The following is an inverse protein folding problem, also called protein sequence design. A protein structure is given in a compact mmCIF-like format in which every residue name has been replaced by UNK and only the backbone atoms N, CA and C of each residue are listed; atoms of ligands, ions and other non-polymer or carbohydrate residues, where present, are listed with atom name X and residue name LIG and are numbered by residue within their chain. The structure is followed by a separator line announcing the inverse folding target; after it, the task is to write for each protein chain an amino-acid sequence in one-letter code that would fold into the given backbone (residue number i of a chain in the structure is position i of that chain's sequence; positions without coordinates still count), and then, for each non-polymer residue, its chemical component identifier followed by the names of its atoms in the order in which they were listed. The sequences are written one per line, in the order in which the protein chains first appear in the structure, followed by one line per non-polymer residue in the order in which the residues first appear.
data_IF_048242021841
#
_entry.id   IF_048242021841
#
_cell.length_a   1.000
_cell.length_b   1.000
_cell.length_c   1.000
_cell.angle_alpha   90.00
_cell.angle_beta   90.00
_cell.angle_gamma   90.00
#
_symmetry.space_group_name_H-M   'P 1'
#
loop_
_entity.id
_entity.type
_entity.pdbx_description
1 polymer ?
#
# COMPACT_ATOMS: atom_id res chain seq x y z
N UNK A 1 -23.65 -26.04 20.13
CA UNK A 1 -23.91 -25.65 18.80
C UNK A 1 -23.52 -26.36 17.85
N UNK A 2 -24.83 -26.38 16.53
CA UNK A 2 -24.06 -26.43 15.53
C UNK A 2 -23.22 -25.62 14.56
N UNK A 3 -22.04 -26.18 13.81
CA UNK A 3 -21.26 -25.47 13.01
C UNK A 3 -22.23 -24.56 12.06
N UNK A 4 -21.69 -22.96 11.66
CA UNK A 4 -22.30 -22.69 10.52
C UNK A 4 -22.13 -23.22 9.34
N UNK A 5 -23.02 -22.54 8.36
CA UNK A 5 -23.30 -23.00 7.14
C UNK A 5 -22.07 -22.68 6.52
N UNK A 6 -21.38 -23.26 5.76
CA UNK A 6 -20.13 -22.71 5.04
C UNK A 6 -20.55 -22.13 3.73
N UNK A 7 -20.09 -20.83 3.14
CA UNK A 7 -20.72 -20.37 1.91
C UNK A 7 -19.28 -20.18 0.94
N UNK A 8 -18.27 -20.35 1.35
CA UNK A 8 -16.84 -19.97 1.14
C UNK A 8 -15.65 -21.01 1.00
N UNK A 9 -15.92 -22.15 0.78
CA UNK A 9 -15.01 -23.24 1.11
C UNK A 9 -13.77 -22.84 0.65
N UNK A 10 -12.62 -23.47 1.35
CA UNK A 10 -11.37 -22.98 0.87
C UNK A 10 -10.20 -24.32 0.95
N UNK A 11 -10.27 -24.73 -0.08
CA UNK A 11 -9.44 -25.86 -0.44
C UNK A 11 -8.16 -25.79 0.02
N UNK A 12 -7.55 -24.27 0.32
CA UNK A 12 -6.43 -24.18 0.72
C UNK A 12 -6.25 -22.65 1.53
N UNK A 13 -5.30 -21.98 2.46
CA UNK A 13 -5.06 -20.96 2.58
C UNK A 13 -4.39 -20.09 1.59
N UNK A 14 -5.26 -18.68 1.52
CA UNK A 14 -4.37 -17.28 0.93
C UNK A 14 -3.54 -16.79 1.42
N UNK A 15 -1.88 -17.38 1.29
CA UNK A 15 -0.93 -16.88 1.86
C UNK A 15 -0.27 -16.27 1.38
N UNK A 16 0.80 -15.44 1.30
CA UNK A 16 2.16 -14.57 0.85
C UNK A 16 3.02 -14.60 1.66
N UNK A 17 4.17 -15.32 1.52
CA UNK A 17 5.47 -15.29 2.59
C UNK A 17 6.50 -14.58 1.64
N UNK A 18 6.23 -13.23 1.91
CA UNK A 18 7.16 -12.61 1.46
C UNK A 18 8.87 -12.27 1.51
N UNK A 19 9.11 -13.34 1.90
CA UNK A 19 10.27 -13.22 2.28
C UNK A 19 11.28 -14.44 0.89
N UNK A 20 9.85 -15.30 0.60
CA UNK A 20 9.91 -16.01 -0.56
C UNK A 20 9.74 -15.41 -1.95
N UNK A 21 9.01 -14.42 -1.67
CA UNK A 21 8.54 -13.97 -3.24
C UNK A 21 9.79 -12.68 -3.58
N UNK A 22 9.79 -11.98 -4.94
CA UNK A 22 10.70 -11.22 -5.35
C UNK A 22 10.01 -9.69 -4.79
N UNK A 23 10.93 -9.01 -4.92
CA UNK A 23 10.58 -7.37 -4.62
C UNK A 23 10.43 -7.18 -5.51
N UNK A 24 9.21 -6.44 -5.81
CA UNK A 24 9.11 -5.41 -7.29
C UNK A 24 9.50 -3.86 -7.16
N UNK A 25 10.74 -3.84 -7.82
CA UNK A 25 11.06 -2.79 -6.97
C UNK A 25 10.44 -1.35 -8.17
N UNK A 26 10.71 0.09 -7.52
CA UNK A 26 10.60 0.81 -8.56
C UNK A 26 9.16 1.11 -8.67
N UNK A 27 8.04 0.42 -8.21
CA UNK A 27 6.82 1.05 -8.33
C UNK A 27 6.84 2.41 -8.82
N UNK A 28 6.75 2.45 -7.56
CA UNK A 28 7.19 4.52 -8.40
C UNK A 28 9.03 4.98 -7.44
N UNK A 29 9.42 5.60 -7.83
CA UNK A 29 10.74 6.16 -7.39
C UNK A 29 10.96 6.29 -6.08
N UNK A 30 12.05 5.51 -6.28
CA UNK A 30 12.21 4.57 -4.64
C UNK A 30 11.55 4.09 -3.23
N UNK A 31 10.64 3.87 -4.61
CA UNK A 31 9.27 2.51 -3.53
C UNK A 31 9.37 1.26 -4.32
N UNK A 32 9.46 0.91 -3.12
CA UNK A 32 9.11 -0.86 -3.66
C UNK A 32 8.18 -1.59 -2.88
N UNK A 33 7.57 -2.72 -3.39
CA UNK A 33 6.74 -3.26 -3.14
C UNK A 33 6.16 -4.94 -3.27
N UNK A 34 5.92 -5.42 -1.79
CA UNK A 34 5.30 -6.48 -1.88
C UNK A 34 3.71 -6.21 -2.10
N UNK A 35 2.87 -6.91 -2.80
CA UNK A 35 1.64 -6.68 -3.21
C UNK A 35 1.14 -7.60 -2.23
N UNK A 36 -0.04 -7.67 -1.43
CA UNK A 36 -0.68 -8.33 -0.24
C UNK A 36 -1.79 -9.17 -0.71
N UNK A 37 -2.73 -8.03 -0.52
CA UNK A 37 -4.19 -8.21 -0.85
C UNK A 37 -4.53 -6.88 -2.04
N UNK A 38 -5.23 -6.85 -3.26
CA UNK A 38 -5.84 -5.49 -3.79
C UNK A 38 -7.05 -6.04 -4.08
N UNK A 39 -7.97 -5.18 -3.66
CA UNK A 39 -9.51 -5.31 -4.15
C UNK A 39 -10.26 -3.83 -4.60
N UNK A 40 -9.79 -3.89 -5.88
CA UNK A 40 -10.70 -2.29 -6.58
C UNK A 40 -11.98 -2.06 -6.65
N UNK A 41 -12.61 -3.67 -5.80
CA UNK A 41 -14.17 -3.14 -5.45
C UNK A 41 -14.62 -2.40 -4.26
N UNK A 42 -14.09 -2.86 -3.06
CA UNK A 42 -14.26 -2.40 -2.28
C UNK A 42 -13.39 -1.40 -1.93
N UNK A 43 -12.31 -0.99 -2.59
CA UNK A 43 -11.45 0.32 -2.65
C UNK A 43 -10.37 -0.21 -1.51
N UNK A 44 -10.07 -1.40 -0.96
CA UNK A 44 -9.10 -1.64 -0.31
C UNK A 44 -7.43 -2.62 -0.89
N UNK A 45 -6.25 -1.84 -0.19
CA UNK A 45 -5.45 -2.38 -1.12
C UNK A 45 -4.37 -2.41 0.68
N UNK A 46 -3.96 -3.56 0.73
CA UNK A 46 -3.37 -4.01 1.73
C UNK A 46 -1.17 -4.46 0.66
N UNK A 47 0.01 -3.95 1.73
CA UNK A 47 0.74 -3.74 1.03
C UNK A 47 2.01 -4.08 1.99
N UNK A 48 3.14 -4.38 1.85
CA UNK A 48 4.41 -4.19 2.42
C UNK A 48 5.60 -3.53 1.57
N UNK A 49 5.98 -1.95 2.21
CA UNK A 49 6.25 -1.27 0.87
C UNK A 49 7.58 -0.84 2.13
N UNK A 50 8.19 -0.94 0.89
CA UNK A 50 9.82 -0.20 1.09
C UNK A 50 10.43 0.59 0.63
N UNK A 51 10.85 1.87 1.43
CA UNK A 51 11.22 3.42 0.59
C UNK A 51 12.99 3.49 1.23
N UNK A 52 12.93 4.23 -0.39
CA UNK A 52 14.56 4.16 -0.45
C UNK A 52 14.53 5.54 0.51
N UNK A 53 15.91 5.97 1.23
CA UNK A 53 16.31 7.41 1.52
C UNK A 53 16.22 8.38 0.86
N UNK A 54 15.65 9.45 1.65
CA UNK A 54 15.36 10.83 0.51
C UNK A 54 14.22 10.70 -0.37
N UNK A 55 12.94 9.30 -0.16
CA UNK A 55 11.81 9.43 -0.66
C UNK A 55 11.28 10.35 -0.23
N UNK A 56 10.42 11.06 -1.19
CA UNK A 56 9.30 11.95 -0.83
C UNK A 56 8.16 11.75 -1.62
N UNK A 57 7.00 10.90 -0.88
CA UNK A 57 5.68 11.18 -1.96
C UNK A 57 5.25 12.59 -1.96
N UNK A 58 4.31 12.66 -3.28
CA UNK A 58 3.29 13.56 -3.14
C UNK A 58 2.19 14.00 -2.27
N UNK A 59 2.26 14.90 -1.91
CA UNK A 59 1.12 15.18 -0.88
C UNK A 59 0.07 14.37 -1.07
N UNK A 60 -0.97 14.15 -0.24
CA UNK A 60 -1.84 13.33 -0.59
C UNK A 60 -3.33 13.26 0.31
N UNK A 61 -4.58 13.37 -0.01
CA UNK A 61 -6.12 13.15 1.29
C UNK A 61 -6.09 11.72 0.87
N UNK A 62 -6.56 11.08 1.83
CA UNK A 62 -6.95 9.76 2.44
C UNK A 62 -8.46 9.85 2.21
N UNK A 63 -9.44 9.42 1.01
CA UNK A 63 -10.65 9.55 1.54
C UNK A 63 -11.41 8.29 2.26
N UNK A 64 -9.77 7.28 2.49
CA UNK A 64 -10.90 6.29 3.73
C UNK A 64 -9.74 6.51 4.80
N UNK A 65 -9.81 5.48 5.83
CA UNK A 65 -8.68 5.32 7.05
C UNK A 65 -7.18 4.62 6.53
N UNK A 66 -6.47 4.88 6.78
CA UNK A 66 -4.81 4.18 6.93
C UNK A 66 -4.60 3.78 8.23
N UNK A 67 -4.27 2.41 8.07
CA UNK A 67 -3.20 1.61 9.03
C UNK A 67 -2.03 1.49 8.59
N UNK A 68 -0.53 2.00 9.30
CA UNK A 68 0.25 1.69 8.82
C UNK A 68 1.08 1.23 10.59
N UNK A 69 2.18 0.11 9.94
CA UNK A 69 3.06 -0.33 10.63
C UNK A 69 4.26 -0.15 10.54
N UNK A 70 4.94 0.55 11.11
CA UNK A 70 6.94 0.44 10.71
C UNK A 70 7.91 -0.54 11.40
N UNK A 71 8.32 -1.67 10.25
CA UNK A 71 8.88 -2.85 10.53
C UNK A 71 10.29 -2.21 10.84
N UNK A 72 10.74 -1.23 9.94
CA UNK A 72 12.39 -1.19 9.97
C UNK A 72 12.39 0.53 9.54
N UNK A 73 13.75 0.87 9.77
CA UNK A 73 14.13 2.21 9.13
C UNK A 73 13.48 3.38 9.81
N UNK A 74 13.08 4.36 9.34
CA UNK A 74 12.21 5.55 9.56
C UNK A 74 11.62 6.24 8.22
N UNK A 75 10.45 7.22 9.22
CA UNK A 75 9.77 8.31 8.12
C UNK A 75 9.03 9.14 8.74
N UNK A 76 8.85 10.37 8.30
CA UNK A 76 7.96 11.36 9.02
C UNK A 76 6.91 11.96 8.32
N UNK A 77 5.91 12.49 8.63
CA UNK A 77 5.31 13.77 7.54
C UNK A 77 5.95 15.17 7.59
N UNK A 78 5.86 15.73 6.59
CA UNK A 78 6.75 17.19 6.43
C UNK A 78 5.74 18.14 7.49
N UNK A 79 4.18 17.68 8.02
CA UNK A 79 3.48 18.24 8.53
C UNK A 79 4.27 18.40 10.06
N UNK A 80 4.67 16.84 10.26
CA UNK A 80 5.20 16.23 11.68
C UNK A 80 6.78 16.22 11.42
N UNK A 81 7.70 17.26 11.51
CA UNK A 81 9.06 16.53 11.55
C UNK A 81 9.44 15.53 12.74
N UNK A 82 9.04 16.21 13.53
CA UNK A 82 9.09 15.61 15.24
C UNK A 82 8.87 14.31 15.83
N UNK A 83 7.72 13.74 14.13
CA UNK A 83 7.06 12.61 15.00
C UNK A 83 7.54 11.35 14.32
N UNK A 84 8.72 11.35 14.23
CA UNK A 84 9.20 10.54 14.09
C UNK A 84 8.73 8.88 14.27
N UNK A 85 8.56 8.22 12.81
CA UNK A 85 8.00 6.88 12.59
C UNK A 85 8.85 5.93 12.61
N UNK A 86 9.28 4.91 13.42
CA UNK A 86 10.64 4.23 13.60
C UNK A 86 9.78 2.41 14.34
N UNK A 87 10.71 1.81 13.47
CA UNK A 87 10.90 0.28 13.60
C UNK A 87 9.92 -0.08 15.10
N UNK A 88 8.22 -0.55 15.10
CA UNK A 88 7.74 -1.05 16.34
C UNK A 88 6.36 0.39 16.58
N UNK A 89 6.34 1.70 15.27
CA UNK A 89 5.56 2.62 15.48
C UNK A 89 4.35 1.95 14.75
N UNK A 90 2.86 2.46 15.28
CA UNK A 90 2.02 1.70 14.65
C UNK A 90 1.61 3.63 14.72
N UNK A 91 0.44 3.67 13.34
CA UNK A 91 0.05 4.89 12.93
C UNK A 91 -1.26 4.65 12.55
N UNK A 92 -2.27 5.11 13.12
CA UNK A 92 -3.50 5.68 12.00
C UNK A 92 -3.73 6.51 12.07
N UNK A 93 -4.56 6.89 10.39
CA UNK A 93 -4.77 8.26 9.83
C UNK A 93 -6.30 7.52 9.38
N UNK A 94 -7.07 8.92 10.21
CA UNK A 94 -8.59 8.83 9.61
C UNK A 94 -9.01 9.25 8.42
N UNK A 95 -9.74 9.04 7.78
CA UNK A 95 -9.91 9.87 5.86
C UNK A 95 -10.44 10.87 6.49
N UNK A 96 -9.98 11.65 5.17
CA UNK A 96 -10.46 13.59 5.42
C UNK A 96 -8.98 14.00 5.73
N UNK A 97 -8.01 12.96 6.55
CA UNK A 97 -6.38 13.51 6.42
C UNK A 97 -5.88 13.48 5.01
N UNK A 98 -4.72 15.00 4.97
CA UNK A 98 -3.52 14.89 3.96
C UNK A 98 -2.44 15.29 4.45
N UNK A 99 -1.54 14.40 4.01
CA UNK A 99 -0.01 14.90 4.53
C UNK A 99 0.78 14.31 3.36
N UNK A 100 2.20 14.46 3.71
CA UNK A 100 3.01 14.31 2.62
C UNK A 100 4.46 13.57 3.49
N UNK A 101 4.34 12.25 2.74
CA UNK A 101 5.30 11.26 3.00
C UNK A 101 6.92 11.41 2.93
N UNK A 102 7.54 11.32 4.14
CA UNK A 102 9.04 11.67 3.67
C UNK A 102 10.05 10.46 4.69
N UNK A 103 11.13 9.68 3.83
CA UNK A 103 12.25 9.51 4.57
C UNK A 103 12.82 10.01 4.38
N UNK A 104 13.80 10.42 5.64
CA UNK A 104 15.18 11.07 5.64
C UNK A 104 16.03 10.64 5.08
N UNK A 105 17.06 11.75 4.43
CA UNK A 105 18.21 11.13 3.32
C UNK A 105 19.10 10.42 4.27
N UNK A 106 19.38 10.61 5.54
CA UNK A 106 20.74 10.00 6.32
C UNK A 106 19.84 9.15 6.66
N UNK A 107 19.00 8.45 6.51
CA UNK A 107 18.47 6.75 6.69
C UNK A 107 19.70 6.05 6.35
N UNK A 108 20.13 4.83 7.03
CA UNK A 108 21.30 4.25 7.03
C UNK A 108 21.11 2.94 6.01
N UNK A 109 19.41 2.39 5.92
CA UNK A 109 18.88 1.38 6.04
C UNK A 109 17.17 2.04 5.16
N UNK A 110 16.90 1.06 4.47
CA UNK A 110 15.22 1.50 3.63
C UNK A 110 14.24 1.25 5.11
N UNK A 111 13.25 1.84 4.93
CA UNK A 111 11.91 2.09 5.43
C UNK A 111 11.03 0.94 5.12
N UNK A 112 11.17 -0.13 6.23
CA UNK A 112 9.93 -1.11 5.67
C UNK A 112 9.01 -0.68 6.39
N UNK A 113 7.56 -0.97 5.68
CA UNK A 113 6.26 -0.42 6.43
C UNK A 113 5.27 -1.68 5.76
N UNK A 114 4.27 -1.85 6.62
CA UNK A 114 3.25 -2.65 6.31
C UNK A 114 1.91 -1.89 6.67
N UNK A 115 1.11 -1.53 5.37
CA UNK A 115 -0.31 -0.38 5.40
C UNK A 115 -1.66 -1.25 4.82
N UNK A 116 -2.63 -0.69 5.32
CA UNK A 116 -3.67 -1.34 5.07
C UNK A 116 -4.48 -0.25 4.64
N UNK A 117 -5.09 0.56 3.45
CA UNK A 117 -5.75 1.82 3.37
C UNK A 117 -7.10 1.03 2.88
N UNK A 118 -8.18 1.83 3.02
CA UNK A 118 -9.39 2.26 2.80
C UNK A 118 -9.57 3.51 1.65
N UNK A 119 -10.24 3.08 0.53
CA UNK A 119 -10.60 3.87 -0.45
C UNK A 119 -9.29 3.97 -0.92
N UNK A 120 -9.11 5.58 -1.48
CA UNK A 120 -7.98 6.08 -2.63
C UNK A 120 -6.91 7.22 -1.71
N UNK A 121 -6.12 7.59 -2.38
CA UNK A 121 -5.08 8.39 -2.36
C UNK A 121 -5.45 9.70 -3.39
N UNK A 122 -6.28 10.62 -3.01
CA UNK A 122 -6.06 11.70 -4.53
C UNK A 122 -4.88 12.44 -3.67
N UNK A 123 -4.12 12.66 -5.09
CA UNK A 123 -2.31 13.52 -5.14
C UNK A 123 -2.08 14.31 -5.82
N UNK A 124 -1.99 15.66 -4.96
CA UNK A 124 -1.37 16.79 -5.46
C UNK A 124 0.15 17.14 -5.92
N UNK A 125 0.61 18.32 -6.49
CA UNK A 125 1.60 19.02 -6.67
C UNK A 125 2.13 20.01 -5.57
N UNK A 126 3.35 20.13 -5.52
CA UNK A 126 3.71 21.38 -4.64
C UNK A 126 2.61 22.77 -4.28
N UNK A 127 2.15 23.20 -5.47
CA UNK A 127 0.74 24.06 -5.01
C UNK A 127 -0.02 23.65 -5.08
N UNK A 128 -0.37 22.69 -4.85
CA UNK A 128 -1.71 22.10 -4.57
C UNK A 128 -2.85 21.76 -5.39
N UNK A 129 -2.26 21.64 -6.89
CA UNK A 129 -3.24 21.11 -8.07
C UNK A 129 -3.39 19.61 -8.04
N UNK A 130 -4.27 19.16 -8.40
CA UNK A 130 -4.52 17.66 -8.82
C UNK A 130 -4.02 17.07 -9.67
N UNK A 131 -3.21 16.18 -9.31
CA UNK A 131 -2.84 14.88 -10.13
C UNK A 131 -3.30 13.89 -10.60
N UNK A 132 -3.51 13.04 -9.24
CA UNK A 132 -4.08 11.90 -10.35
C UNK A 132 -5.26 11.18 -8.79
N UNK A 133 -5.98 10.36 -8.95
CA UNK A 133 -6.56 9.24 -8.15
C UNK A 133 -5.61 7.87 -8.00
N UNK A 134 -5.00 7.53 -7.06
CA UNK A 134 -4.34 6.33 -6.72
C UNK A 134 -5.10 5.37 -5.82
N UNK A 135 -5.87 5.24 -6.26
CA UNK A 135 -7.00 3.64 -6.13
C UNK A 135 -5.62 2.13 -6.28
N UNK A 136 -6.67 1.31 -5.33
CA UNK A 136 -6.30 -0.18 -5.37
C UNK A 136 -6.32 -0.80 -7.22
N UNK A 137 -6.71 -0.48 -7.61
CA UNK A 137 -6.69 -0.99 -9.72
C UNK A 137 -5.67 -0.01 -10.25
N UNK A 138 -5.54 1.27 -10.13
CA UNK A 138 -4.43 1.91 -10.17
C UNK A 138 -3.05 1.50 -9.84
N UNK A 139 -3.55 1.09 -8.52
CA UNK A 139 -2.09 0.27 -8.39
C UNK A 139 -1.48 -0.71 -8.67
N UNK A 140 -2.42 -1.67 -8.80
CA UNK A 140 -2.38 -2.82 -9.73
C UNK A 140 -1.74 -2.70 -10.96
N UNK A 141 -2.39 -1.94 -11.41
CA UNK A 141 -1.80 -1.26 -13.54
C UNK A 141 -0.19 -1.05 -12.92
N UNK A 142 0.29 -0.01 -12.18
CA UNK A 142 1.46 0.52 -11.91
C UNK A 142 2.05 -0.50 -11.24
N UNK A 143 2.15 -1.84 -10.36
CA UNK A 143 2.89 -2.26 -9.68
C UNK A 143 3.36 -3.82 -10.75
N UNK A 144 2.06 -3.99 -11.62
CA UNK A 144 2.10 -5.11 -12.93
C UNK A 144 2.95 -4.82 -14.07
N UNK A 145 2.81 -3.20 -14.44
CA UNK A 145 3.59 -2.62 -15.13
C UNK A 145 5.29 -2.95 -14.82
N UNK A 146 5.39 -2.42 -13.60
CA UNK A 146 6.94 -2.39 -12.55
C UNK A 146 7.34 -3.74 -12.77
N UNK A 147 6.41 -4.63 -12.29
CA UNK A 147 6.80 -6.24 -12.42
C UNK A 147 7.25 -6.78 -14.11
N UNK A 148 6.15 -6.69 -15.01
CA UNK A 148 6.54 -7.08 -15.93
C UNK A 148 7.84 -6.13 -16.75
N UNK A 149 8.37 -5.21 -16.51
CA UNK A 149 10.07 -4.58 -16.69
C UNK A 149 11.00 -5.47 -16.43
N UNK A 150 10.69 -6.16 -15.10
CA UNK A 150 11.59 -7.08 -14.36
C UNK A 150 11.55 -8.45 -14.59
N UNK A 151 10.91 -8.54 -15.50
CA UNK A 151 10.30 -10.24 -15.34
C UNK A 151 9.69 -10.94 -14.16
N UNK A 152 9.10 -10.28 -13.85
CA UNK A 152 8.36 -10.52 -12.09
C UNK A 152 7.13 -10.98 -12.32
N UNK A 153 6.36 -12.37 -12.02
CA UNK A 153 5.34 -11.98 -12.37
C UNK A 153 4.99 -12.72 -10.52
N UNK A 154 4.09 -11.24 -9.91
CA UNK A 154 3.62 -10.85 -8.74
C UNK A 154 2.97 -11.98 -8.23
N UNK A 155 2.54 -12.31 -7.11
CA UNK A 155 1.62 -13.10 -5.95
C UNK A 155 1.08 -12.50 -5.17
N UNK A 156 -0.29 -12.30 -5.31
CA UNK A 156 -0.74 -11.39 -4.23
C UNK A 156 -2.75 -11.85 -4.42
N UNK A 157 -2.87 -11.47 -3.26
CA UNK A 157 -4.88 -11.75 -3.00
C UNK A 157 -5.31 -11.03 -4.19
N UNK A 158 -6.09 -11.32 -4.97
CA UNK A 158 -7.24 -10.70 -5.55
C UNK A 158 -8.58 -11.09 -5.34
N UNK A 159 -9.65 -10.60 -4.31
CA UNK A 159 -11.12 -10.91 -4.59
C UNK A 159 -11.31 -11.22 -6.08
N UNK A 160 -11.96 -12.40 -6.62
CA UNK A 160 -13.00 -12.63 -7.82
C UNK A 160 -13.97 -10.98 -7.84
N UNK A 161 -14.22 -10.62 -8.80
CA UNK A 161 -15.21 -9.64 -8.89
C UNK A 161 -16.32 -10.55 -9.48
N UNK A 162 -17.46 -10.58 -8.80
CA UNK A 162 -18.69 -11.07 -9.38
C UNK A 162 -20.06 -10.28 -10.19
N UNK A 163 -19.20 -9.32 -10.53
CA UNK A 163 -20.34 -8.50 -11.79
C UNK A 163 -20.96 -9.14 -12.83
N UNK A 164 -22.23 -9.70 -12.61
CA UNK A 164 -22.72 -10.16 -13.79
C UNK A 164 -24.49 -9.53 -13.25
N UNK A 165 -25.06 -9.82 -14.33
CA UNK A 165 -26.62 -10.12 -13.92
C UNK A 165 -27.07 -11.26 -13.97
N UNK A 166 -28.28 -11.01 -12.64
CA UNK A 166 -28.24 -12.72 -11.27
C UNK A 166 -29.27 -13.67 -12.80
N UNK A 167 -29.05 -13.35 -13.73
CA UNK A 167 -29.94 -13.94 -15.21
C UNK A 167 -28.74 -14.51 -15.97
#
# INVERSE_FOLDING_TARGET
MALPDIINHQDFLLTIHTNDEKLIKNALPGVHIYPLMLDSENGVWVLRVLFEPGTVLPKHFHTGVVHLYTLAGSWHYTEYPDDLQVAGSYLFEPGGSIHQFQVPEDNTEVTDTFMVVMGSNINFDPDGNYMNIMDAGWIEQVMLAAAKEQGIEPNYIKPKSLYGFSK
#
